data_IF_678867752405
#
_entry.id   IF_678867752405
#
_cell.length_a   1.000
_cell.length_b   1.000
_cell.length_c   1.000
_cell.angle_alpha   90.00
_cell.angle_beta   90.00
_cell.angle_gamma   90.00
#
_symmetry.space_group_name_H-M   'P 1'
#
loop_
_entity.id
_entity.type
_entity.pdbx_description
1 polymer ?
#
# COMPACT_ATOMS: atom_id res chain seq x y z
N UNK A 1 36.18 13.71 19.23
CA UNK A 1 34.94 12.91 18.24
C UNK A 1 33.84 13.80 18.86
N UNK A 2 33.37 14.28 20.07
CA UNK A 2 32.39 14.60 20.85
C UNK A 2 31.86 15.67 19.95
N UNK A 3 32.67 16.94 19.48
CA UNK A 3 32.01 17.91 18.87
C UNK A 3 32.21 18.04 17.54
N UNK A 4 32.17 16.78 17.55
CA UNK A 4 31.67 16.56 15.79
C UNK A 4 30.52 17.01 14.85
N UNK A 5 30.64 17.48 14.28
CA UNK A 5 29.28 17.97 13.25
C UNK A 5 28.56 17.14 12.79
N UNK A 6 27.12 17.05 12.86
CA UNK A 6 26.57 16.25 11.92
C UNK A 6 26.65 15.71 10.75
N UNK A 7 26.83 16.70 9.94
CA UNK A 7 27.77 15.78 8.18
C UNK A 7 28.93 15.33 8.14
N UNK A 8 29.85 15.09 9.58
CA UNK A 8 30.86 14.39 9.46
C UNK A 8 30.42 12.79 9.94
N UNK A 9 29.04 12.67 9.97
CA UNK A 9 28.64 10.76 10.45
C UNK A 9 28.39 10.99 9.14
N UNK A 10 28.11 9.40 8.81
CA UNK A 10 27.13 8.99 7.54
C UNK A 10 27.23 7.46 7.94
N UNK A 11 26.39 6.95 7.65
CA UNK A 11 25.55 5.58 7.39
C UNK A 11 25.55 4.57 6.43
N UNK A 12 26.23 3.90 6.76
CA UNK A 12 27.18 2.65 5.75
C UNK A 12 26.02 1.40 5.31
N UNK A 13 25.94 1.09 4.03
CA UNK A 13 25.01 -0.48 4.02
C UNK A 13 24.88 -1.30 4.98
N UNK A 14 26.24 -1.57 5.07
CA UNK A 14 26.36 -2.55 6.33
C UNK A 14 26.34 -2.55 7.94
N UNK A 15 25.71 -1.39 7.93
CA UNK A 15 25.18 -1.07 9.41
C UNK A 15 25.84 -0.48 10.02
N UNK A 16 27.01 -0.02 9.50
CA UNK A 16 27.99 0.91 10.29
C UNK A 16 27.95 2.47 10.20
N UNK A 17 28.23 3.10 11.41
CA UNK A 17 28.21 4.46 11.18
C UNK A 17 29.76 4.71 11.23
N UNK A 18 30.32 5.23 10.39
CA UNK A 18 31.66 6.05 9.52
C UNK A 18 31.88 7.73 10.18
N UNK A 19 32.29 7.69 10.74
CA UNK A 19 33.02 9.12 11.02
C UNK A 19 34.17 9.76 10.26
N UNK A 20 33.80 11.05 9.86
CA UNK A 20 34.93 11.68 9.09
C UNK A 20 35.55 12.97 9.54
N UNK A 21 36.86 13.16 9.71
CA UNK A 21 37.56 14.48 10.37
C UNK A 21 37.39 15.68 9.40
N UNK A 22 37.38 15.71 8.15
CA UNK A 22 37.01 16.44 6.77
C UNK A 22 35.24 16.32 6.41
N UNK A 23 34.46 17.31 6.23
CA UNK A 23 33.29 16.87 5.93
C UNK A 23 33.47 16.59 4.20
N UNK A 24 34.55 17.25 3.74
CA UNK A 24 34.06 17.05 2.44
C UNK A 24 35.27 16.37 1.78
N UNK A 25 35.75 15.27 2.44
CA UNK A 25 37.14 14.15 2.33
C UNK A 25 36.13 13.58 1.27
N UNK A 26 36.57 12.84 -0.02
CA UNK A 26 36.54 11.88 -0.70
C UNK A 26 36.59 10.59 -0.44
N UNK A 27 37.01 10.25 0.84
CA UNK A 27 37.81 8.91 1.19
C UNK A 27 36.84 8.46 1.82
N UNK A 28 36.47 7.40 2.27
CA UNK A 28 35.31 6.29 3.09
C UNK A 28 35.73 6.99 4.67
N UNK A 29 34.63 7.19 5.18
CA UNK A 29 34.63 6.96 7.15
C UNK A 29 35.09 6.18 7.43
N UNK A 30 36.01 6.66 8.57
CA UNK A 30 36.54 5.08 9.86
C UNK A 30 35.22 4.77 10.54
N UNK A 31 35.26 3.40 10.47
CA UNK A 31 34.32 3.06 11.22
C UNK A 31 34.14 3.38 13.08
N UNK A 32 32.99 4.06 13.37
CA UNK A 32 33.12 4.61 14.97
C UNK A 32 31.89 3.73 15.91
N UNK A 33 31.30 3.20 15.36
CA UNK A 33 29.94 1.95 15.73
C UNK A 33 29.12 1.38 14.84
N UNK A 34 28.67 0.23 15.28
CA UNK A 34 27.57 -0.29 14.46
C UNK A 34 26.29 -0.53 14.99
N UNK A 35 25.25 -0.92 14.07
CA UNK A 35 23.98 -0.73 14.63
C UNK A 35 23.00 -2.20 15.02
N UNK A 36 23.00 -2.15 15.93
CA UNK A 36 22.31 -3.58 16.77
C UNK A 36 20.73 -3.40 16.51
N UNK A 37 20.18 -4.66 17.18
CA UNK A 37 18.96 -4.53 17.28
C UNK A 37 18.29 -3.64 19.12
N UNK A 38 17.37 -2.96 18.51
CA UNK A 38 17.15 -1.90 19.27
C UNK A 38 15.53 -2.99 19.44
N UNK A 39 15.03 -2.05 20.49
CA UNK A 39 13.49 -1.77 21.10
C UNK A 39 12.40 -1.94 19.49
N UNK A 40 12.22 -1.26 18.76
CA UNK A 40 11.89 -1.19 17.49
C UNK A 40 12.77 -0.81 16.41
N UNK A 41 12.19 -1.50 14.99
CA UNK A 41 12.62 -1.14 13.94
C UNK A 41 13.84 0.51 13.72
N UNK A 42 12.63 1.50 14.00
CA UNK A 42 12.83 2.96 13.95
C UNK A 42 13.94 3.29 15.25
N UNK A 43 14.22 2.74 16.24
CA UNK A 43 15.17 2.63 16.86
C UNK A 43 15.99 1.55 17.40
N UNK A 44 17.18 1.50 16.36
CA UNK A 44 18.08 0.94 16.58
C UNK A 44 18.88 1.14 17.61
N UNK A 45 19.62 -0.03 18.03
CA UNK A 45 20.60 0.23 19.12
C UNK A 45 22.14 0.80 18.30
N UNK A 46 23.25 1.09 19.14
CA UNK A 46 24.23 1.67 18.76
C UNK A 46 25.16 0.79 19.76
N UNK A 47 26.62 0.22 19.13
CA UNK A 47 27.57 -0.20 19.69
C UNK A 47 28.86 -0.08 19.17
N UNK A 48 29.41 0.88 20.14
CA UNK A 48 30.61 1.66 19.65
C UNK A 48 32.02 0.85 19.74
N UNK A 49 32.51 0.68 18.57
CA UNK A 49 33.71 0.04 17.91
C UNK A 49 35.12 0.56 18.43
N UNK A 50 35.68 -0.04 19.13
CA UNK A 50 37.14 0.39 19.64
C UNK A 50 38.06 0.43 18.72
N UNK A 51 38.37 1.83 18.35
CA UNK A 51 39.21 2.35 17.32
C UNK A 51 40.44 3.37 17.86
N UNK A 52 41.25 3.79 17.35
CA UNK A 52 42.16 4.94 18.20
C UNK A 52 41.41 6.46 18.40
N UNK A 53 40.27 6.18 17.64
CA UNK A 53 39.17 7.44 17.65
C UNK A 53 38.30 7.79 18.59
N UNK A 54 37.96 6.29 18.76
CA UNK A 54 36.75 6.34 20.27
C UNK A 54 37.71 5.89 21.67
N UNK A 55 38.80 5.39 21.55
CA UNK A 55 39.74 4.67 23.25
C UNK A 55 39.50 5.53 24.10
N UNK A 56 39.87 7.16 23.81
CA UNK A 56 40.02 8.30 24.36
C UNK A 56 39.33 9.16 24.92
N UNK A 57 37.71 8.91 24.42
CA UNK A 57 36.45 9.46 24.80
C UNK A 57 35.45 8.53 25.27
N UNK A 58 34.85 9.20 26.35
CA UNK A 58 34.01 9.19 26.92
C UNK A 58 32.99 8.19 26.53
N UNK A 59 32.68 6.86 26.90
CA UNK A 59 32.28 6.15 25.91
C UNK A 59 30.91 6.43 26.09
N UNK A 60 29.69 6.71 27.08
CA UNK A 60 28.60 6.82 27.45
C UNK A 60 28.07 8.51 26.57
N UNK A 61 29.08 9.17 26.81
CA UNK A 61 29.07 10.54 25.79
C UNK A 61 28.65 10.36 24.58
N UNK A 62 30.00 9.44 23.98
CA UNK A 62 29.93 9.14 22.60
C UNK A 62 28.30 8.47 22.05
N UNK A 63 28.13 7.46 22.67
CA UNK A 63 26.87 6.76 22.68
C UNK A 63 25.75 7.46 22.67
N UNK A 64 25.71 8.44 23.77
CA UNK A 64 24.74 9.57 23.39
C UNK A 64 24.32 10.26 22.26
N UNK A 65 25.59 11.03 21.77
CA UNK A 65 25.90 11.63 20.35
C UNK A 65 25.27 10.77 19.30
N UNK A 66 25.79 9.75 19.10
CA UNK A 66 25.78 8.96 17.93
C UNK A 66 23.93 8.70 18.03
N UNK A 67 23.71 8.50 18.55
CA UNK A 67 22.26 8.26 19.39
C UNK A 67 21.27 9.11 18.77
N UNK A 68 21.92 10.70 19.22
CA UNK A 68 20.92 12.04 19.12
C UNK A 68 21.21 11.74 17.24
N UNK A 69 22.10 11.39 16.85
CA UNK A 69 22.59 11.76 15.44
C UNK A 69 21.91 10.47 14.59
N UNK A 70 22.15 9.48 14.93
CA UNK A 70 21.03 8.56 14.04
C UNK A 70 19.64 8.59 14.09
N UNK A 71 19.10 9.14 15.37
CA UNK A 71 17.15 9.33 15.58
C UNK A 71 17.29 10.80 14.23
N UNK A 72 18.49 11.82 14.63
CA UNK A 72 18.03 12.63 13.75
C UNK A 72 18.14 12.08 11.86
N UNK A 73 19.22 11.54 11.84
CA UNK A 73 19.14 11.19 10.30
C UNK A 73 18.20 9.96 10.11
N UNK A 74 17.76 9.41 11.07
CA UNK A 74 16.10 8.60 10.59
C UNK A 74 15.13 9.31 10.71
N UNK A 75 14.89 10.68 11.39
CA UNK A 75 14.04 11.31 11.40
C UNK A 75 14.13 12.34 10.06
N UNK A 76 15.11 12.46 9.63
CA UNK A 76 15.19 13.11 7.94
C UNK A 76 14.70 12.42 7.21
N UNK A 77 15.09 11.22 6.65
CA UNK A 77 15.13 10.35 5.94
C UNK A 77 13.91 9.35 5.71
N UNK A 78 13.30 9.12 6.82
CA UNK A 78 11.86 9.04 7.27
C UNK A 78 10.95 9.52 7.80
N UNK A 79 11.06 11.01 7.92
CA UNK A 79 9.76 12.01 8.06
C UNK A 79 8.69 11.45 8.68
N UNK A 80 7.84 10.93 7.41
CA UNK A 80 6.38 10.96 7.07
C UNK A 80 5.96 9.51 7.98
N UNK A 81 6.60 8.40 8.42
CA UNK A 81 7.21 7.74 9.03
C UNK A 81 7.32 8.07 10.73
N UNK A 82 8.15 8.14 10.98
CA UNK A 82 9.02 8.72 12.36
C UNK A 82 7.37 9.60 12.62
N UNK A 83 7.22 10.71 11.94
CA UNK A 83 5.85 11.16 12.04
C UNK A 83 4.35 10.36 12.65
N UNK A 84 4.20 9.55 12.49
CA UNK A 84 3.17 8.59 12.60
C UNK A 84 3.76 7.89 14.12
N UNK A 85 4.32 8.01 14.65
CA UNK A 85 5.22 7.40 15.67
C UNK A 85 4.70 8.47 16.78
N UNK A 86 4.51 9.57 17.02
CA UNK A 86 4.13 10.52 17.94
C UNK A 86 2.30 10.66 18.10
N UNK A 87 2.51 9.71 19.20
CA UNK A 87 1.04 9.40 19.72
C UNK A 87 0.44 11.00 20.22
N UNK A 88 -0.33 11.63 19.66
CA UNK A 88 -1.17 12.86 20.00
C UNK A 88 -2.53 12.15 20.97
N UNK A 89 -2.55 12.92 21.68
CA UNK A 89 -3.90 12.84 22.89
C UNK A 89 -5.11 12.58 21.70
N UNK A 90 -4.99 10.91 21.68
CA UNK A 90 -6.72 10.77 20.57
C UNK A 90 -7.31 9.66 21.75
N UNK A 91 -8.62 10.08 21.75
CA UNK A 91 -9.68 8.93 22.03
C UNK A 91 -9.72 7.71 21.96
N UNK A 92 -9.08 6.50 22.99
CA UNK A 92 -8.94 4.99 23.30
C UNK A 92 -9.98 4.70 21.68
N UNK A 93 -9.47 3.41 20.56
CA UNK A 93 -10.09 3.04 19.30
C UNK A 93 -10.37 4.17 18.79
N UNK A 94 -9.54 5.43 18.23
CA UNK A 94 -9.64 6.08 17.22
C UNK A 94 -9.15 5.27 15.87
N UNK A 95 -10.06 5.11 14.32
CA UNK A 95 -9.42 4.22 13.67
C UNK A 95 -8.29 5.08 13.40
N UNK A 96 -8.29 6.52 13.29
CA UNK A 96 -7.31 7.12 12.59
C UNK A 96 -5.90 6.59 13.35
N UNK A 97 -4.97 6.37 14.53
CA UNK A 97 -4.84 6.33 15.63
C UNK A 97 -3.52 4.77 15.36
N UNK A 98 -4.72 3.67 15.09
CA UNK A 98 -5.08 1.91 14.97
C UNK A 98 -4.20 2.40 13.55
N UNK A 99 -4.52 2.64 12.67
CA UNK A 99 -4.36 2.73 11.29
C UNK A 99 -2.59 3.28 11.21
N UNK A 100 -2.24 4.61 12.06
CA UNK A 100 -0.99 5.24 11.92
C UNK A 100 -0.09 4.26 12.80
N UNK A 101 -0.19 3.56 13.82
CA UNK A 101 0.62 2.49 14.55
C UNK A 101 0.49 1.50 13.69
N UNK A 102 -0.65 0.79 12.72
CA UNK A 102 -0.02 -0.35 12.49
C UNK A 102 0.88 -0.19 11.07
N UNK A 103 0.79 1.00 10.24
CA UNK A 103 2.07 1.42 9.37
C UNK A 103 3.31 2.07 9.93
N UNK A 104 3.26 2.54 11.32
CA UNK A 104 4.52 2.58 11.76
C UNK A 104 5.63 1.16 12.18
N UNK A 105 4.42 0.27 12.73
CA UNK A 105 5.11 -0.93 13.02
C UNK A 105 5.42 -1.86 12.35
N UNK A 106 4.95 -1.34 10.14
CA UNK A 106 5.24 -2.34 9.18
C UNK A 106 6.70 -1.58 8.65
N UNK A 107 6.87 -0.83 8.86
CA UNK A 107 7.66 0.37 7.95
C UNK A 107 6.82 1.03 7.04
N UNK A 108 5.65 1.19 7.27
CA UNK A 108 4.96 2.34 6.04
C UNK A 108 4.12 1.57 5.11
N UNK A 109 3.99 0.11 5.10
CA UNK A 109 3.17 -0.31 3.68
C UNK A 109 2.61 -1.69 4.79
N UNK A 110 1.30 -1.68 4.46
CA UNK A 110 0.46 -2.80 5.37
C UNK A 110 -0.53 -2.97 3.99
N UNK A 111 -1.04 -4.72 3.79
CA UNK A 111 -1.55 -4.89 3.08
C UNK A 111 -3.68 -4.85 3.88
N UNK A 112 -4.48 -3.80 2.76
CA UNK A 112 -5.67 -3.14 3.05
C UNK A 112 -6.76 -3.85 3.97
N UNK A 113 -6.48 -5.05 3.69
CA UNK A 113 -7.70 -6.34 4.52
C UNK A 113 -7.28 -6.22 5.54
N UNK A 114 -6.17 -5.78 6.07
CA UNK A 114 -5.75 -5.75 7.31
C UNK A 114 -6.19 -4.69 8.26
N UNK A 115 -6.61 -3.60 7.51
CA UNK A 115 -6.90 -2.58 8.71
C UNK A 115 -8.35 -2.56 7.73
N UNK A 116 -9.28 -3.20 7.02
CA UNK A 116 -10.58 -2.91 6.40
C UNK A 116 -11.76 -2.35 8.02
N UNK A 117 -11.47 -3.37 9.05
CA UNK A 117 -12.16 -2.74 10.14
C UNK A 117 -11.92 -1.26 10.43
N UNK A 118 -10.80 -0.92 10.70
CA UNK A 118 -10.68 0.37 10.80
C UNK A 118 -11.05 1.25 9.74
N UNK A 119 -10.96 1.07 8.61
CA UNK A 119 -11.45 1.92 7.53
C UNK A 119 -12.86 2.39 6.88
N UNK A 120 -13.58 0.80 7.88
CA UNK A 120 -15.20 0.99 7.69
C UNK A 120 -15.58 2.15 8.56
N UNK A 121 -14.85 2.44 9.61
CA UNK A 121 -15.38 3.31 10.95
C UNK A 121 -14.64 4.66 10.50
N UNK A 122 -14.03 4.95 9.82
CA UNK A 122 -13.47 5.89 8.95
C UNK A 122 -14.64 7.11 8.69
N UNK A 123 -14.66 8.40 9.30
CA UNK A 123 -15.48 9.58 8.84
C UNK A 123 -14.70 10.30 7.74
N UNK A 124 -15.46 11.46 7.33
CA UNK A 124 -15.30 12.24 6.75
C UNK A 124 -13.84 13.21 6.82
N UNK A 125 -13.74 13.37 8.26
CA UNK A 125 -13.02 14.10 8.85
C UNK A 125 -11.47 13.59 9.11
N UNK A 126 -11.78 12.30 9.64
CA UNK A 126 -10.56 11.15 9.66
C UNK A 126 -9.57 11.14 8.48
N UNK A 127 -11.09 11.11 7.51
CA UNK A 127 -10.29 11.11 6.29
C UNK A 127 -9.43 11.73 5.63
N UNK A 128 -9.64 13.39 6.01
CA UNK A 128 -8.86 14.60 5.65
C UNK A 128 -7.73 14.21 6.61
N UNK A 129 -7.23 13.89 7.88
CA UNK A 129 -6.02 13.32 8.77
C UNK A 129 -5.36 12.55 7.99
N UNK A 130 -6.07 11.30 7.46
CA UNK A 130 -4.75 10.59 7.19
C UNK A 130 -4.37 11.29 5.43
N UNK A 131 -5.09 12.04 4.79
CA UNK A 131 -4.56 12.58 3.71
C UNK A 131 -3.44 13.84 4.47
N UNK A 132 -3.27 14.33 5.29
CA UNK A 132 -2.49 15.19 5.53
C UNK A 132 -1.14 14.74 5.96
N UNK A 133 -1.44 13.54 6.82
CA UNK A 133 -0.25 13.09 7.63
C UNK A 133 0.25 11.76 5.96
N UNK A 134 -0.06 12.49 5.00
CA UNK A 134 0.37 11.59 3.73
C UNK A 134 -0.35 10.08 3.69
N UNK A 135 -0.57 9.51 3.55
CA UNK A 135 -0.76 8.57 4.04
C UNK A 135 -2.16 7.87 2.60
N UNK A 136 -1.64 7.06 1.82
CA UNK A 136 -2.91 6.38 1.36
C UNK A 136 -3.41 5.56 1.36
N UNK A 137 -4.45 5.61 1.32
CA UNK A 137 -5.42 4.29 1.04
C UNK A 137 -5.81 3.51 -0.34
N UNK A 138 -5.16 2.58 -0.72
CA UNK A 138 -4.72 2.06 -2.52
C UNK A 138 -5.54 1.33 -2.32
N UNK A 139 -6.09 0.36 -2.99
CA UNK A 139 -7.40 -0.45 -2.97
C UNK A 139 -6.68 -1.87 -2.45
N UNK A 140 -5.41 -2.17 -2.74
CA UNK A 140 -5.04 -3.26 -2.09
C UNK A 140 -4.19 -2.83 -0.93
N UNK A 141 -3.41 -2.38 -0.93
CA UNK A 141 -2.61 -1.50 0.20
C UNK A 141 -2.96 -0.11 0.69
N UNK A 142 -2.11 -0.27 1.73
CA UNK A 142 -2.24 1.16 2.50
C UNK A 142 -0.55 1.63 2.57
N UNK A 143 -0.19 2.78 2.11
CA UNK A 143 1.25 3.42 2.36
C UNK A 143 1.36 4.95 2.22
N UNK A 144 2.57 4.75 2.92
CA UNK A 144 2.99 6.63 2.56
C UNK A 144 3.59 6.63 1.25
N UNK A 145 3.69 7.27 0.26
CA UNK A 145 3.96 7.64 -1.11
C UNK A 145 5.38 7.99 -1.06
N UNK A 146 5.85 8.98 -0.25
CA UNK A 146 6.97 9.44 0.25
C UNK A 146 7.82 8.86 0.33
N UNK A 147 7.88 7.55 0.98
CA UNK A 147 8.64 6.79 1.24
C UNK A 147 8.94 5.75 -0.08
N UNK A 148 8.86 5.85 -0.96
CA UNK A 148 9.35 5.18 -2.49
C UNK A 148 10.80 5.78 -2.64
N UNK A 149 11.34 7.09 -2.44
CA UNK A 149 12.51 7.48 -2.70
C UNK A 149 13.49 6.35 -2.01
N UNK A 150 14.23 6.42 -2.78
CA UNK A 150 15.55 5.29 -2.93
C UNK A 150 16.41 5.70 -1.00
N UNK A 151 16.91 6.80 -1.00
CA UNK A 151 17.55 6.86 0.57
C UNK A 151 16.21 6.04 1.67
N UNK A 152 15.23 6.41 1.52
CA UNK A 152 14.28 5.79 2.49
C UNK A 152 14.32 4.35 1.82
N UNK A 153 13.77 4.06 0.76
CA UNK A 153 13.93 2.39 0.88
C UNK A 153 15.11 1.72 1.10
N UNK A 154 16.40 2.17 0.82
CA UNK A 154 17.66 1.50 1.75
C UNK A 154 17.46 1.65 3.38
N UNK A 155 17.63 2.73 3.90
CA UNK A 155 17.70 2.73 5.29
C UNK A 155 16.26 1.85 5.94
N UNK A 156 15.62 1.64 5.33
CA UNK A 156 14.42 0.99 5.92
C UNK A 156 14.23 -0.64 5.54
N UNK A 157 14.98 -0.85 4.87
CA UNK A 157 15.70 -2.42 4.13
C UNK A 157 17.11 -2.61 5.07
N UNK A 158 17.81 -1.83 5.75
CA UNK A 158 19.02 -1.95 6.42
C UNK A 158 18.46 -1.72 8.05
N UNK A 159 17.45 -0.89 8.62
CA UNK A 159 16.45 -0.74 10.07
C UNK A 159 15.92 -2.28 9.90
N UNK A 160 15.13 -3.21 9.38
CA UNK A 160 14.35 -3.89 9.18
C UNK A 160 14.89 -5.32 9.19
N UNK A 161 16.37 -5.42 8.48
CA UNK A 161 17.73 -6.51 8.43
C UNK A 161 18.08 -6.34 9.84
N UNK A 162 18.72 -4.97 10.47
CA UNK A 162 19.03 -4.60 11.74
C UNK A 162 18.39 -5.48 13.10
N UNK A 163 16.45 -5.14 12.68
CA UNK A 163 15.52 -5.54 13.69
C UNK A 163 15.38 -6.98 13.69
N UNK A 164 15.49 -7.89 12.24
CA UNK A 164 15.16 -9.46 12.28
C UNK A 164 16.08 -10.11 12.27
N UNK A 165 17.59 -9.52 12.64
CA UNK A 165 18.72 -10.23 12.61
C UNK A 165 19.17 -10.76 11.37
N UNK A 166 18.88 -9.94 9.90
CA UNK A 166 18.79 -11.05 9.01
C UNK A 166 20.91 -9.89 8.48
N UNK A 167 21.25 -10.81 7.54
CA UNK A 167 22.85 -10.22 6.54
C UNK A 167 22.60 -8.69 6.27
N UNK A 168 23.31 -8.06 6.16
CA UNK A 168 23.91 -7.07 5.55
C UNK A 168 24.77 -7.05 4.18
N UNK A 169 25.22 -5.88 2.99
CA UNK A 169 24.07 -5.22 3.13
C UNK A 169 22.77 -5.52 2.81
N UNK A 170 21.33 -5.26 3.07
CA UNK A 170 20.19 -5.72 2.82
C UNK A 170 19.77 -6.12 1.61
N UNK A 171 19.26 -7.15 0.61
CA UNK A 171 18.74 -6.86 -0.54
C UNK A 171 17.87 -5.93 -1.64
N UNK A 172 17.99 -4.87 -1.00
CA UNK A 172 16.63 -3.64 -1.55
C UNK A 172 17.02 -3.78 -3.11
N UNK A 173 16.25 -3.37 -4.03
CA UNK A 173 15.93 -3.44 -5.58
C UNK A 173 16.78 -2.35 -5.94
N UNK A 174 17.53 -2.17 -6.57
CA UNK A 174 18.69 -1.34 -7.04
C UNK A 174 17.61 0.01 -7.46
N UNK A 175 18.04 1.12 -7.37
CA UNK A 175 17.79 2.94 -7.31
C UNK A 175 17.13 3.12 -8.58
N UNK A 176 15.70 3.73 -8.79
CA UNK A 176 14.84 3.47 -10.07
C UNK A 176 14.44 2.18 -10.72
N UNK A 177 14.65 1.15 -10.09
CA UNK A 177 14.18 0.18 -11.06
C UNK A 177 12.50 -0.12 -10.72
N UNK A 178 11.60 -0.61 -11.01
CA UNK A 178 10.43 -0.56 -11.12
C UNK A 178 9.83 -2.02 -10.39
N UNK A 179 10.46 -3.21 -11.19
CA UNK A 179 10.20 -4.03 -10.27
C UNK A 179 11.89 -5.22 -10.55
N UNK A 180 11.73 -5.87 -9.97
CA UNK A 180 12.79 -6.98 -9.54
C UNK A 180 11.70 -8.66 -9.74
N UNK A 181 12.39 -9.72 -10.50
CA UNK A 181 12.49 -10.97 -10.22
C UNK A 181 13.03 -11.40 -8.70
N UNK A 182 11.82 -12.54 -8.34
CA UNK A 182 12.36 -12.79 -6.95
C UNK A 182 11.93 -14.13 -6.91
N UNK A 183 13.01 -14.58 -6.61
CA UNK A 183 12.77 -16.54 -6.93
C UNK A 183 12.08 -17.02 -5.39
N UNK A 184 10.70 -17.22 -5.43
CA UNK A 184 10.02 -17.34 -3.62
C UNK A 184 9.90 -18.13 -3.25
N UNK A 185 11.36 -19.12 -3.66
CA UNK A 185 11.13 -20.04 -2.29
C UNK A 185 12.58 -19.59 -1.42
N UNK A 186 13.33 -18.68 -1.65
CA UNK A 186 14.24 -17.77 -0.90
C UNK A 186 13.52 -16.11 -0.36
N UNK A 187 12.19 -16.19 -1.24
CA UNK A 187 11.46 -14.45 -0.84
C UNK A 187 11.17 -14.57 0.44
N UNK A 188 11.47 -12.85 1.23
CA UNK A 188 11.44 -12.76 2.59
C UNK A 188 9.58 -12.19 2.31
N UNK A 189 8.49 -12.06 2.48
CA UNK A 189 7.19 -11.25 1.47
C UNK A 189 7.26 -10.19 2.33
N UNK A 190 7.33 -10.06 4.26
CA UNK A 190 7.42 -8.71 4.60
C UNK A 190 8.41 -8.08 4.47
N UNK A 191 9.94 -8.43 4.40
CA UNK A 191 10.93 -8.11 3.84
C UNK A 191 10.40 -6.69 2.80
N UNK A 192 10.51 -7.36 1.68
CA UNK A 192 10.16 -7.17 0.06
C UNK A 192 8.29 -5.86 0.43
N UNK A 193 7.74 -5.76 1.49
CA UNK A 193 6.32 -5.10 1.70
C UNK A 193 7.12 -3.87 2.44
N UNK A 194 7.93 -4.28 3.22
CA UNK A 194 8.43 -3.08 4.24
C UNK A 194 9.14 -2.09 3.66
N UNK A 195 10.37 -2.38 2.77
CA UNK A 195 10.49 -1.23 1.96
C UNK A 195 9.95 -0.95 0.36
N UNK A 196 8.97 -1.39 0.61
CA UNK A 196 8.02 -0.61 -0.66
C UNK A 196 7.99 -1.30 -2.00
N UNK A 197 8.23 -2.77 -1.36
CA UNK A 197 8.47 -3.59 -2.91
C UNK A 197 7.62 -4.81 -2.62
N UNK A 198 6.00 -4.56 -2.55
CA UNK A 198 5.57 -5.46 -2.11
C UNK A 198 5.64 -6.95 -3.67
N UNK A 199 5.63 -8.41 -2.94
CA UNK A 199 5.84 -9.63 -3.84
C UNK A 199 4.32 -9.93 -4.52
N UNK A 200 4.38 -9.53 -5.90
CA UNK A 200 3.20 -10.55 -6.42
C UNK A 200 3.96 -11.52 -8.02
N UNK A 201 3.32 -12.48 -7.87
CA UNK A 201 3.68 -13.13 -9.39
C UNK A 201 5.11 -13.47 -9.23
N UNK A 202 6.07 -13.86 -8.61
CA UNK A 202 6.71 -13.93 -8.87
C UNK A 202 7.96 -12.27 -8.55
N UNK A 203 7.54 -11.40 -8.46
CA UNK A 203 8.31 -10.12 -8.63
C UNK A 203 8.15 -9.26 -7.12
N UNK A 204 8.70 -8.69 -7.08
CA UNK A 204 8.54 -7.34 -6.10
C UNK A 204 8.74 -5.79 -6.56
N UNK A 205 7.59 -5.57 -6.81
CA UNK A 205 6.91 -4.14 -7.37
C UNK A 205 6.95 -3.22 -6.53
N UNK A 206 7.46 -2.33 -7.36
CA UNK A 206 7.58 -0.35 -6.49
C UNK A 206 6.27 -0.31 -6.53
N UNK A 207 5.46 0.04 -5.04
CA UNK A 207 4.27 0.63 -4.75
C UNK A 207 3.39 1.56 -5.52
N UNK A 208 3.81 2.63 -6.17
CA UNK A 208 3.52 3.28 -6.61
C UNK A 208 2.83 2.87 -7.93
N UNK A 209 3.66 2.16 -8.94
CA UNK A 209 3.31 1.69 -9.89
C UNK A 209 2.15 0.56 -9.66
N UNK A 210 2.02 -0.01 -8.93
CA UNK A 210 1.59 -1.30 -8.46
C UNK A 210 0.24 -0.54 -8.18
N UNK A 211 0.28 -0.10 -7.35
CA UNK A 211 -1.30 1.32 -7.26
C UNK A 211 -1.40 1.64 -8.47
N UNK A 212 -0.99 2.46 -9.29
CA UNK A 212 -1.50 2.83 -10.74
C UNK A 212 -1.90 1.90 -11.22
N UNK A 213 -1.31 0.72 -11.44
CA UNK A 213 -1.73 -0.73 -12.37
C UNK A 213 -3.33 -0.92 -11.75
N UNK A 214 -3.55 -1.03 -10.47
CA UNK A 214 -4.24 -1.66 -9.76
C UNK A 214 -5.64 -0.80 -10.13
N UNK A 215 -5.46 0.85 -9.58
CA UNK A 215 -6.80 1.67 -10.17
C UNK A 215 -6.93 1.66 -11.47
N UNK A 216 -6.27 1.41 -12.55
CA UNK A 216 -6.46 1.62 -13.91
C UNK A 216 -7.39 0.32 -14.66
N UNK A 217 -7.33 -0.86 -13.53
CA UNK A 217 -8.06 -1.98 -13.36
C UNK A 217 -8.97 -1.65 -13.13
N UNK A 218 -9.45 -0.94 -11.66
CA UNK A 218 -10.82 -0.57 -11.37
C UNK A 218 -11.12 0.16 -11.78
N UNK A 219 -10.90 1.14 -12.54
CA UNK A 219 -11.40 2.45 -13.31
C UNK A 219 -12.03 1.71 -15.02
N UNK A 220 -11.29 0.94 -15.47
CA UNK A 220 -11.79 0.21 -17.11
C UNK A 220 -12.40 -0.76 -16.50
N UNK A 221 -12.91 -1.13 -15.73
CA UNK A 221 -14.24 -2.70 -14.78
C UNK A 221 -15.39 -2.82 -15.52
N UNK A 222 -15.30 -3.70 -16.20
CA UNK A 222 -16.84 -3.60 -16.91
C UNK A 222 -17.20 -4.80 -16.28
N UNK A 223 -18.76 -4.96 -15.68
CA UNK A 223 -19.56 -5.75 -14.74
C UNK A 223 -18.25 -6.91 -14.50
N UNK A 224 -17.29 -6.45 -13.51
CA UNK A 224 -16.50 -7.05 -12.59
C UNK A 224 -15.60 -8.02 -14.10
N UNK A 225 -15.24 -7.14 -14.99
CA UNK A 225 -14.18 -8.03 -16.23
C UNK A 225 -13.35 -6.54 -16.56
N UNK A 226 -11.97 -6.94 -17.04
CA UNK A 226 -10.92 -6.20 -17.46
C UNK A 226 -10.31 -7.11 -18.15
N UNK A 227 -9.99 -6.12 -19.44
CA UNK A 227 -8.91 -6.45 -20.29
C UNK A 227 -7.39 -5.71 -19.92
N UNK A 228 -6.29 -7.21 -19.96
CA UNK A 228 -5.21 -6.79 -19.78
C UNK A 228 -4.58 -5.63 -20.62
N UNK A 229 -3.61 -4.55 -20.45
CA UNK A 229 -2.84 -3.64 -21.45
C UNK A 229 -1.75 -3.27 -21.66
N UNK A 230 -1.23 -3.75 -22.78
CA UNK A 230 0.15 -3.74 -22.71
C UNK A 230 0.72 -2.54 -21.74
N UNK A 231 0.46 -0.90 -21.47
CA UNK A 231 0.40 -0.12 -20.86
C UNK A 231 0.67 -0.40 -19.26
N UNK A 232 0.03 -1.62 -18.52
CA UNK A 232 0.28 -2.47 -17.65
C UNK A 232 1.54 -2.72 -17.67
N UNK A 233 2.14 -3.54 -18.38
CA UNK A 233 3.35 -4.65 -18.66
C UNK A 233 4.22 -3.50 -18.47
N UNK A 234 4.38 -1.73 -19.29
CA UNK A 234 5.14 -1.09 -19.45
C UNK A 234 5.74 -0.10 -18.12
N UNK A 235 4.25 0.05 -17.23
CA UNK A 235 4.29 0.61 -16.55
C UNK A 235 5.11 -0.38 -14.98
N UNK A 236 4.77 -1.72 -14.82
CA UNK A 236 5.73 -3.02 -14.39
C UNK A 236 6.87 -2.69 -14.53
N UNK A 237 7.00 -2.57 -15.99
CA UNK A 237 8.83 -3.05 -16.55
C UNK A 237 9.03 -4.75 -16.31
N UNK A 238 7.70 -5.13 -16.85
CA UNK A 238 8.15 -6.73 -17.14
C UNK A 238 7.37 -7.49 -18.08
N UNK A 239 7.60 -8.77 -19.16
CA UNK A 239 6.45 -9.33 -20.14
C UNK A 239 5.45 -9.37 -19.81
N UNK A 240 4.51 -9.92 -20.60
CA UNK A 240 3.23 -9.77 -21.02
C UNK A 240 2.83 -10.91 -19.44
N UNK A 241 3.27 -12.03 -19.67
CA UNK A 241 3.12 -13.63 -18.99
C UNK A 241 3.66 -13.06 -17.92
N UNK A 242 4.41 -12.36 -17.15
CA UNK A 242 5.02 -11.79 -15.98
C UNK A 242 3.59 -11.05 -15.50
N UNK A 243 3.48 -9.87 -16.42
CA UNK A 243 1.74 -9.13 -15.83
C UNK A 243 0.61 -9.89 -15.86
N UNK A 244 0.60 -11.20 -16.22
CA UNK A 244 -0.60 -12.19 -15.85
C UNK A 244 0.04 -13.24 -14.89
N UNK A 245 1.06 -13.40 -14.42
CA UNK A 245 1.47 -14.32 -13.29
C UNK A 245 1.35 -13.19 -11.87
N UNK A 246 1.22 -11.59 -11.92
CA UNK A 246 1.16 -10.68 -11.25
C UNK A 246 -0.40 -10.60 -10.68
N UNK A 247 -1.22 -10.40 -12.14
CA UNK A 247 -2.75 -9.92 -11.78
C UNK A 247 -3.39 -11.45 -11.25
N UNK A 248 -2.89 -12.57 -11.27
CA UNK A 248 -3.39 -13.77 -11.01
C UNK A 248 -2.67 -13.94 -9.53
N UNK A 249 -1.84 -13.37 -9.32
CA UNK A 249 -1.18 -13.24 -8.02
C UNK A 249 -2.42 -12.17 -7.00
N UNK A 250 -2.81 -11.39 -7.18
CA UNK A 250 -3.75 -10.59 -6.56
C UNK A 250 -5.17 -10.90 -6.33
N UNK A 251 -5.40 -12.43 -7.04
CA UNK A 251 -6.59 -12.72 -7.05
C UNK A 251 -7.74 -12.43 -8.37
N UNK A 252 -6.93 -12.06 -9.25
CA UNK A 252 -7.64 -11.92 -10.51
C UNK A 252 -7.78 -13.44 -11.06
N UNK A 253 -9.22 -13.82 -12.18
CA UNK A 253 -8.72 -14.84 -12.49
C UNK A 253 -8.73 -14.60 -14.37
N UNK A 254 -7.78 -15.51 -15.18
CA UNK A 254 -8.01 -15.19 -16.14
C UNK A 254 -9.23 -16.18 -16.89
N UNK A 255 -9.78 -15.43 -17.78
CA UNK A 255 -11.11 -15.99 -18.35
C UNK A 255 -11.06 -16.02 -19.92
N UNK A 256 -10.24 -15.15 -20.30
CA UNK A 256 -10.49 -15.33 -22.07
C UNK A 256 -8.55 -14.74 -22.70
N UNK A 257 -7.88 -15.86 -23.66
CA UNK A 257 -6.87 -14.90 -23.74
C UNK A 257 -6.72 -14.98 -25.33
N UNK A 258 -6.93 -14.21 -26.40
CA UNK A 258 -6.36 -13.83 -27.51
C UNK A 258 -5.85 -14.97 -28.00
N UNK A 259 -4.38 -15.12 -27.39
CA UNK A 259 -3.15 -15.94 -27.80
C UNK A 259 -3.36 -17.49 -27.53
N UNK A 260 -4.40 -17.91 -26.46
CA UNK A 260 -5.11 -19.26 -26.57
C UNK A 260 -5.95 -19.71 -28.15
N UNK A 261 -6.64 -19.21 -28.50
CA UNK A 261 -7.31 -19.24 -29.67
C UNK A 261 -6.49 -19.36 -30.79
N UNK A 262 -5.41 -18.44 -31.23
CA UNK A 262 -4.66 -18.38 -31.86
C UNK A 262 -3.25 -19.85 -31.89
N UNK A 263 -2.77 -20.08 -30.90
CA UNK A 263 -2.93 -21.24 -30.64
C UNK A 263 -3.54 -22.64 -31.05
N UNK A 264 -4.37 -22.37 -30.85
CA UNK A 264 -5.81 -23.52 -31.19
C UNK A 264 -6.10 -23.78 -32.56
N UNK A 265 -5.65 -22.38 -33.30
CA UNK A 265 -6.08 -22.10 -34.88
C UNK A 265 -4.78 -23.04 -35.81
N UNK A 266 -3.10 -22.58 -34.71
CA UNK A 266 -1.85 -23.19 -35.95
C UNK A 266 -2.47 -24.51 -35.03
N UNK A 267 -2.89 -25.12 -33.81
CA UNK A 267 -2.71 -27.26 -34.20
C UNK A 267 -3.85 -27.41 -34.80
N UNK A 268 -5.35 -26.86 -35.48
CA UNK A 268 -6.03 -27.19 -35.88
C UNK A 268 -5.24 -27.35 -37.99
N UNK A 269 -4.67 -26.40 -37.64
CA UNK A 269 -3.68 -26.33 -39.02
C UNK A 269 -3.07 -27.09 -39.44
N UNK A 270 -2.62 -27.89 -38.60
CA UNK A 270 -1.27 -28.92 -38.70
C UNK A 270 -2.17 -30.34 -38.40
N UNK A 271 -3.45 -29.80 -38.10
CA UNK A 271 -4.06 -31.24 -38.44
C UNK A 271 -4.96 -31.69 -40.20
N UNK A 272 -4.96 -30.39 -40.37
CA UNK A 272 -5.31 -30.30 -42.16
C UNK A 272 -4.61 -31.13 -42.86
N UNK A 273 -3.48 -31.72 -43.02
CA UNK A 273 -2.51 -32.28 -43.76
C UNK A 273 -1.78 -33.68 -43.20
N UNK A 274 -2.34 -34.39 -42.27
CA UNK A 274 -2.30 -36.04 -42.49
C UNK A 274 -3.32 -37.00 -42.03
N UNK A 275 -3.85 -37.41 -43.41
CA UNK A 275 -4.64 -38.31 -43.40
C UNK A 275 -4.72 -39.23 -44.42
N UNK A 276 -2.87 -39.50 -44.82
CA UNK A 276 -3.61 -41.05 -45.41
C UNK A 276 -2.30 -42.08 -44.68
N UNK A 277 -2.56 -43.36 -43.35
CA UNK A 277 -2.18 -44.61 -43.78
C UNK A 277 -0.87 -44.63 -42.79
N UNK A 278 -1.11 -44.99 -42.00
CA UNK A 278 -0.05 -45.37 -41.08
C UNK A 278 1.27 -46.95 -41.10
N UNK A 279 1.48 -47.77 -40.70
CA UNK A 279 2.75 -48.18 -39.98
C UNK A 279 3.71 -49.20 -40.43
N UNK A 280 5.33 -48.63 -40.10
CA UNK A 280 5.90 -50.10 -39.33
C UNK A 280 7.29 -49.76 -38.49
N UNK A 281 7.07 -50.32 -37.60
CA UNK A 281 7.88 -50.29 -36.49
C UNK A 281 9.39 -50.83 -36.17
N UNK A 282 10.41 -50.27 -36.14
CA UNK A 282 11.58 -51.37 -35.33
C UNK A 282 11.78 -50.37 -34.58
N UNK A 283 12.56 -51.59 -33.56
CA UNK A 283 13.43 -50.73 -32.20
C UNK A 283 14.74 -51.25 -33.03
N UNK A 284 15.79 -50.67 -31.87
CA UNK A 284 17.30 -50.82 -31.54
C UNK A 284 17.83 -49.25 -31.32
N UNK A 285 18.08 -49.13 -29.68
CA UNK A 285 19.35 -49.74 -28.60
C UNK A 285 20.13 -49.74 -29.37
N UNK A 286 21.39 -49.45 -29.06
CA UNK A 286 21.99 -49.07 -28.09
C UNK A 286 23.37 -47.92 -28.23
N UNK A 287 23.42 -47.53 -27.01
CA UNK A 287 25.01 -46.77 -27.05
C UNK A 287 25.99 -45.92 -27.46
N UNK A 288 27.19 -45.68 -27.26
CA UNK A 288 27.89 -44.80 -25.69
C UNK A 288 28.67 -44.01 -26.31
N UNK A 289 29.13 -43.49 -25.22
CA UNK A 289 30.18 -42.86 -24.72
C UNK A 289 30.55 -41.15 -25.09
N UNK A 290 30.62 -40.49 -24.02
CA UNK A 290 31.36 -38.80 -24.16
C UNK A 290 32.44 -39.63 -23.78
N UNK A 291 33.90 -38.27 -23.62
CA UNK A 291 33.91 -36.51 -23.62
C UNK A 291 35.30 -35.68 -24.27
N UNK A 292 34.99 -34.60 -23.47
CA UNK A 292 36.64 -34.25 -23.57
C UNK A 292 36.83 -33.02 -24.91
N UNK A 293 36.04 -31.67 -24.59
CA UNK A 293 37.50 -30.65 -24.00
C UNK A 293 38.48 -30.01 -24.75
N UNK A 294 38.77 -28.21 -24.84
CA UNK A 294 39.01 -27.64 -24.23
C UNK A 294 39.48 -26.73 -24.75
N UNK A 295 39.54 -25.34 -25.26
CA UNK A 295 40.11 -23.56 -25.35
C UNK A 295 39.42 -22.94 -26.05
N UNK A 296 38.73 -21.87 -25.84
CA UNK A 296 39.58 -20.30 -25.91
C UNK A 296 40.04 -19.62 -26.72
N UNK A 297 39.99 -18.55 -27.59
CA UNK A 297 40.51 -17.66 -27.07
C UNK A 297 39.79 -16.13 -27.94
N UNK A 298 38.68 -15.22 -26.73
CA UNK A 298 39.06 -13.78 -27.25
C UNK A 298 39.32 -12.88 -28.38
N UNK A 299 38.60 -11.86 -28.92
CA UNK A 299 39.09 -10.55 -28.56
C UNK A 299 38.09 -9.25 -29.10
N UNK A 300 38.15 -8.47 -28.07
CA UNK A 300 37.13 -7.28 -27.73
C UNK A 300 37.59 -6.30 -28.54
N UNK A 301 37.11 -4.78 -28.87
CA UNK A 301 37.58 -3.51 -28.91
C UNK A 301 36.85 -2.79 -30.20
N UNK A 302 36.46 -1.76 -30.06
CA UNK A 302 36.11 -0.19 -29.63
C UNK A 302 35.78 0.89 -30.27
N UNK A 303 34.72 2.27 -29.49
CA UNK A 303 34.46 3.57 -30.05
C UNK A 303 35.52 4.16 -31.06
N UNK A 304 34.50 4.88 -31.64
CA UNK A 304 35.02 6.09 -32.66
C UNK A 304 34.31 6.63 -33.34
N UNK A 305 33.96 7.96 -32.78
CA UNK A 305 32.92 8.67 -33.59
C UNK A 305 33.31 9.90 -34.52
N UNK A 306 32.34 10.29 -35.72
CA UNK A 306 32.66 11.44 -36.64
C UNK A 306 31.49 11.28 -37.08
N UNK A 307 30.93 12.37 -37.57
CA UNK A 307 29.61 13.34 -38.48
C UNK A 307 30.24 13.27 -39.94
N UNK A 308 29.00 13.04 -40.67
CA UNK A 308 28.65 13.56 -41.79
C UNK A 308 27.62 14.07 -42.56
N UNK A 309 26.87 15.18 -42.76
CA UNK A 309 25.24 14.96 -43.35
C UNK A 309 24.94 14.52 -44.56
N UNK A 310 23.88 14.04 -44.37
CA UNK A 310 22.99 13.95 -45.39
C UNK A 310 21.23 14.35 -44.57
N UNK A 311 20.85 15.90 -45.66
CA UNK A 311 19.76 16.11 -45.67
C UNK A 311 18.90 15.02 -46.50
N UNK A 312 18.07 14.34 -46.26
CA UNK A 312 16.74 13.78 -46.60
C UNK A 312 14.99 14.40 -46.27
N UNK A 313 14.77 15.43 -46.43
CA UNK A 313 13.39 14.89 -46.71
C UNK A 313 12.40 14.18 -46.54
N UNK A 314 11.96 14.00 -45.37
CA UNK A 314 10.93 12.92 -45.13
C UNK A 314 9.37 13.28 -45.12
N UNK A 315 8.96 13.48 -45.80
CA UNK A 315 7.28 13.63 -46.09
C UNK A 315 6.73 13.31 -44.68
N UNK A 316 5.74 14.00 -44.37
CA UNK A 316 4.82 13.64 -43.46
C UNK A 316 3.81 12.65 -43.58
N UNK A 317 4.48 11.35 -43.27
CA UNK A 317 3.23 10.02 -43.40
C UNK A 317 2.75 10.25 -42.13
N UNK A 318 1.57 10.37 -41.93
CA UNK A 318 0.28 10.12 -40.75
C UNK A 318 0.45 9.01 -39.95
N UNK A 319 1.13 9.05 -38.83
CA UNK A 319 1.37 7.54 -37.75
C UNK A 319 0.07 6.81 -38.04
N UNK A 320 0.22 5.55 -38.30
CA UNK A 320 -0.40 4.34 -38.56
C UNK A 320 0.04 4.50 -37.39
N UNK A 321 -1.18 4.44 -36.47
CA UNK A 321 -1.22 3.44 -35.32
C UNK A 321 -1.49 2.16 -34.61
N UNK A 322 -0.11 1.44 -35.34
CA UNK A 322 -0.02 -0.01 -34.84
C UNK A 322 -1.49 -0.02 -34.20
N UNK A 323 -2.29 -0.95 -33.65
CA UNK A 323 -2.92 -1.53 -33.39
C UNK A 323 -2.31 -2.30 -32.43
N UNK A 324 -1.93 -2.47 -31.22
CA UNK A 324 -1.22 -3.52 -30.46
C UNK A 324 -2.19 -4.88 -29.93
N UNK A 325 -1.56 -6.27 -30.22
CA UNK A 325 -2.53 -6.96 -30.23
C UNK A 325 -3.45 -7.00 -28.70
N UNK A 326 -4.50 -7.57 -28.79
CA UNK A 326 -5.30 -7.61 -28.30
C UNK A 326 -4.96 -8.73 -26.51
N UNK A 327 -5.04 -8.14 -25.34
CA UNK A 327 -4.48 -9.21 -24.52
C UNK A 327 -5.58 -9.56 -23.55
N UNK A 328 -4.97 -10.79 -22.74
CA UNK A 328 -6.27 -11.88 -22.11
C UNK A 328 -7.21 -11.28 -20.97
N UNK A 329 -8.61 -11.20 -21.23
CA UNK A 329 -9.02 -10.64 -20.28
C UNK A 329 -9.53 -11.16 -19.05
N UNK A 330 -9.47 -10.99 -17.75
CA UNK A 330 -9.54 -11.18 -16.39
C UNK A 330 -11.07 -10.71 -15.50
N UNK A 331 -10.97 -11.03 -14.67
CA UNK A 331 -12.35 -11.56 -13.73
C UNK A 331 -11.78 -10.97 -12.50
N UNK A 332 -12.10 -9.69 -11.98
CA UNK A 332 -12.07 -9.22 -10.68
C UNK A 332 -12.45 -9.95 -9.66
N UNK A 333 -11.45 -10.08 -8.68
CA UNK A 333 -11.47 -10.43 -7.26
C UNK A 333 -12.77 -9.70 -6.57
N UNK A 334 -13.99 -10.28 -6.40
CA UNK A 334 -14.96 -9.73 -5.50
C UNK A 334 -14.57 -9.26 -4.14
N UNK A 335 -14.21 -7.98 -3.85
CA UNK A 335 -14.16 -7.84 -2.57
C UNK A 335 -15.95 -7.86 -1.78
N UNK A 336 -15.68 -7.76 -0.46
CA UNK A 336 -16.98 -7.57 0.28
C UNK A 336 -17.78 -6.78 -0.07
N UNK A 337 -17.42 -5.34 -0.57
CA UNK A 337 -17.89 -3.98 -0.94
C UNK A 337 -18.98 -4.15 -2.44
N UNK A 338 -18.47 -5.11 -2.72
CA UNK A 338 -19.53 -5.29 -3.65
C UNK A 338 -20.99 -6.43 -3.18
N UNK A 339 -21.12 -6.80 -2.78
CA UNK A 339 -22.06 -7.82 -1.63
C UNK A 339 -23.22 -6.74 -1.33
N UNK A 340 -24.15 -6.92 -2.02
CA UNK A 340 -25.46 -6.40 -1.52
C UNK A 340 -26.04 -6.30 -0.48
N UNK A 341 -25.38 -4.94 0.44
CA UNK A 341 -26.16 -5.62 1.95
C UNK A 341 -27.58 -6.27 2.05
N UNK A 342 -27.26 -7.53 2.24
CA UNK A 342 -28.61 -8.26 3.13
C UNK A 342 -29.80 -7.18 3.17
N UNK A 343 -30.55 -6.71 2.87
CA UNK A 343 -31.79 -6.00 3.28
C UNK A 343 -32.12 -6.82 4.73
N UNK A 344 -31.99 -5.51 6.20
CA UNK A 344 -32.04 -5.86 7.34
C UNK A 344 -33.07 -6.52 7.35
N UNK A 345 -33.45 -8.12 7.71
CA UNK A 345 -35.04 -8.54 7.86
C UNK A 345 -35.63 -8.63 8.84
N UNK A 346 -36.99 -8.05 7.82
CA UNK A 346 -37.91 -7.17 8.84
C UNK A 346 -37.93 -7.86 9.99
N UNK A 347 -37.85 -7.34 11.58
CA UNK A 347 -38.67 -8.08 12.37
C UNK A 347 -40.39 -7.90 12.04
N UNK A 348 -40.70 -9.32 12.06
CA UNK A 348 -41.76 -9.51 12.28
C UNK A 348 -42.41 -9.79 13.65
N UNK A 349 -43.33 -8.80 13.59
CA UNK A 349 -44.55 -8.20 14.62
C UNK A 349 -45.45 -9.39 14.72
N UNK A 350 -44.81 -10.09 15.99
CA UNK A 350 -45.96 -11.40 16.30
C UNK A 350 -47.17 -10.28 16.50
N UNK A 351 -48.27 -10.22 16.16
CA UNK A 351 -49.50 -9.89 16.71
C UNK A 351 -50.09 -10.76 17.58
N UNK A 352 -50.18 -10.16 18.95
CA UNK A 352 -50.74 -11.30 19.71
C UNK A 352 -52.50 -11.12 19.68
N UNK A 353 -53.04 -12.20 18.87
CA UNK A 353 -54.24 -11.81 18.86
C UNK A 353 -54.75 -12.77 20.71
N UNK A 354 -55.42 -11.57 21.33
CA UNK A 354 -56.08 -12.04 22.11
C UNK A 354 -57.01 -13.23 22.60
N UNK A 355 -56.96 -14.41 22.99
CA UNK A 355 -58.19 -15.57 23.40
C UNK A 355 -58.57 -15.48 24.36
N UNK A 356 -59.07 -15.02 25.10
CA UNK A 356 -59.93 -15.22 26.40
C UNK A 356 -60.83 -16.85 26.75
N UNK A 357 -60.32 -17.99 28.05
CA UNK A 357 -60.95 -18.70 28.20
C UNK A 357 -60.63 -18.68 29.82
N UNK A 358 -61.90 -18.85 30.89
CA UNK A 358 -61.36 -19.33 32.29
C UNK A 358 -61.02 -20.73 32.52
N UNK A 359 -60.90 -20.82 33.26
CA UNK A 359 -61.42 -21.71 34.54
C UNK A 359 -59.97 -21.44 35.97
N UNK A 360 -60.71 -21.56 37.28
CA UNK A 360 -59.92 -21.27 38.51
C UNK A 360 -60.20 -23.19 38.87
N UNK A 361 -60.17 -23.55 40.42
CA UNK A 361 -59.27 -22.81 41.23
C UNK A 361 -58.50 -24.10 42.63
N UNK A 362 -57.27 -24.09 42.98
CA UNK A 362 -56.76 -24.69 44.40
C UNK A 362 -55.43 -24.72 44.40
N UNK A 363 -55.36 -24.66 45.62
CA UNK A 363 -55.47 -24.67 46.95
C UNK A 363 -54.55 -23.84 47.95
N UNK A 364 -54.64 -23.87 48.85
CA UNK A 364 -53.93 -23.77 50.45
C UNK A 364 -52.64 -23.02 50.51
N UNK A 365 -53.12 -21.81 51.45
CA UNK A 365 -51.97 -21.41 52.46
C UNK A 365 -51.17 -22.38 53.39
N UNK A 366 -49.96 -21.64 53.83
CA UNK A 366 -48.83 -22.00 55.09
C UNK A 366 -47.89 -21.17 54.97
N UNK A 367 -46.95 -21.01 55.56
CA UNK A 367 -47.19 -20.13 57.11
C UNK A 367 -46.03 -18.80 57.46
N UNK A 368 -46.07 -18.11 57.99
CA UNK A 368 -44.86 -17.75 58.50
C UNK A 368 -43.87 -16.68 57.98
N UNK A 369 -43.59 -15.03 58.15
CA UNK A 369 -44.06 -14.55 60.01
C UNK A 369 -42.76 -14.02 59.55
N UNK A 370 -41.49 -13.11 59.79
CA UNK A 370 -41.06 -12.35 60.64
C UNK A 370 -40.25 -11.22 60.02
N UNK A 371 -40.42 -10.52 61.05
CA UNK A 371 -40.42 -8.73 61.10
C UNK A 371 -39.05 -7.92 60.95
N UNK A 372 -39.03 -6.70 60.29
CA UNK A 372 -38.55 -5.61 60.87
C UNK A 372 -37.44 -5.15 60.98
N UNK A 373 -36.72 -4.15 60.71
CA UNK A 373 -36.95 -2.69 61.14
C UNK A 373 -35.93 -1.91 60.22
N UNK A 374 -36.37 -0.44 60.28
CA UNK A 374 -36.12 0.93 59.77
C UNK A 374 -34.42 1.06 60.00
N UNK A 375 -33.97 2.36 59.64
CA UNK A 375 -33.62 3.72 60.34
C UNK A 375 -33.93 4.93 59.37
N UNK A 376 -33.36 5.96 59.52
CA UNK A 376 -34.32 7.16 59.24
C UNK A 376 -34.04 8.36 58.63
N UNK A 377 -35.16 9.42 58.55
CA UNK A 377 -34.67 11.10 58.26
C UNK A 377 -33.47 11.68 58.96
N UNK A 378 -32.66 12.57 58.54
CA UNK A 378 -33.20 14.27 58.74
C UNK A 378 -32.22 15.54 58.37
N UNK A 379 -32.71 16.50 57.95
CA UNK A 379 -32.31 18.10 57.88
C UNK A 379 -30.47 18.30 57.16
N UNK A 380 -30.04 19.77 56.47
CA UNK A 380 -30.89 20.71 56.73
C UNK A 380 -30.15 21.69 55.17
N UNK A 381 -30.55 23.15 55.11
CA UNK A 381 -29.78 23.83 54.48
C UNK A 381 -30.23 24.69 53.17
N UNK A 382 -30.68 26.14 53.17
CA UNK A 382 -30.74 26.79 52.33
C UNK A 382 -29.37 27.64 51.69
N UNK A 383 -29.44 28.35 50.17
CA UNK A 383 -30.42 29.35 50.05
C UNK A 383 -29.76 30.09 48.49
N UNK A 384 -30.55 30.47 47.48
CA UNK A 384 -30.05 31.67 46.51
C UNK A 384 -30.51 31.60 44.94
N UNK A 385 -32.02 32.20 44.77
CA UNK A 385 -31.67 32.99 43.65
C UNK A 385 -31.81 32.56 42.15
N UNK A 386 -32.66 33.19 41.17
CA UNK A 386 -33.72 33.72 40.75
C UNK A 386 -33.17 33.83 39.30
N UNK A 387 -34.41 34.10 38.53
CA UNK A 387 -34.98 34.13 37.01
C UNK A 387 -34.83 33.45 36.12
N UNK A 388 -35.42 32.91 35.28
CA UNK A 388 -36.88 33.61 34.96
C UNK A 388 -36.89 33.51 33.03
N UNK A 389 -37.87 33.05 32.23
CA UNK A 389 -37.63 32.73 30.87
C UNK A 389 -38.36 31.77 30.58
N UNK A 390 -39.52 32.20 30.08
CA UNK A 390 -40.70 31.20 30.17
C UNK A 390 -40.98 31.22 28.22
N UNK A 391 -41.10 30.32 27.28
CA UNK A 391 -41.31 30.36 25.89
C UNK A 391 -40.85 29.12 25.27
N UNK A 392 -42.37 28.09 24.88
CA UNK A 392 -43.63 28.05 24.40
C UNK A 392 -43.02 28.62 23.08
N UNK A 393 -43.83 28.14 21.74
CA UNK A 393 -43.78 27.15 21.27
C UNK A 393 -43.57 26.78 20.13
N UNK A 394 -43.65 25.50 19.03
CA UNK A 394 -44.86 24.66 18.90
C UNK A 394 -44.40 23.60 17.62
N UNK A 395 -45.81 22.75 18.68
CA UNK A 395 -45.93 21.54 17.62
C UNK A 395 -46.23 22.07 16.03
N UNK A 396 -45.87 21.55 15.04
CA UNK A 396 -46.59 20.94 13.59
C UNK A 396 -46.38 19.44 13.06
N UNK A 397 -46.93 18.73 13.62
CA UNK A 397 -47.32 17.49 12.62
C UNK A 397 -47.86 17.70 11.11
N UNK A 398 -46.78 17.12 10.33
CA UNK A 398 -47.21 17.24 8.94
C UNK A 398 -47.16 15.61 8.37
N UNK A 399 -48.11 14.89 8.40
CA UNK A 399 -47.85 13.74 7.99
C UNK A 399 -47.76 13.06 6.40
N UNK A 400 -47.18 12.20 6.41
CA UNK A 400 -46.29 11.65 5.33
C UNK A 400 -47.03 11.72 3.49
N UNK A 401 -46.03 12.09 2.73
CA UNK A 401 -47.33 11.16 1.53
C UNK A 401 -45.37 10.63 0.79
N UNK A 402 -45.68 9.54 0.52
CA UNK A 402 -44.70 8.48 -0.42
C UNK A 402 -44.14 9.17 -1.48
N UNK A 403 -43.32 9.32 -2.45
CA UNK A 403 -42.33 9.43 -3.80
C UNK A 403 -40.78 9.32 -3.57
N UNK A 404 -40.50 8.36 -3.54
CA UNK A 404 -38.87 8.09 -3.62
C UNK A 404 -38.87 7.38 -5.24
N UNK A 405 -38.69 8.10 -6.49
CA UNK A 405 -38.41 8.12 -7.60
C UNK A 405 -37.17 8.08 -7.47
N UNK A 406 -35.97 6.89 -8.02
CA UNK A 406 -34.52 6.96 -7.79
C UNK A 406 -34.44 7.87 -8.22
N UNK A 407 -33.25 8.92 -7.97
CA UNK A 407 -32.42 9.73 -8.69
C UNK A 407 -31.31 9.30 -9.19
N UNK A 408 -31.28 8.50 -10.05
CA UNK A 408 -29.36 7.89 -10.88
C UNK A 408 -28.73 9.05 -10.74
N UNK A 409 -27.52 9.08 -9.90
CA UNK A 409 -26.72 10.14 -10.04
C UNK A 409 -25.37 9.89 -11.14
N UNK A 410 -26.53 10.39 -12.11
CA UNK A 410 -24.86 10.30 -13.33
C UNK A 410 -24.04 11.25 -12.59
N UNK A 411 -22.51 11.27 -12.54
CA UNK A 411 -21.26 11.93 -12.50
C UNK A 411 -21.14 12.67 -13.58
N UNK A 412 -21.63 13.88 -14.18
CA UNK A 412 -21.23 14.90 -15.08
C UNK A 412 -21.56 15.87 -14.92
N UNK A 413 -20.60 16.32 -14.24
CA UNK A 413 -20.43 17.97 -13.83
C UNK A 413 -19.98 18.78 -14.39
N UNK A 414 -20.73 19.39 -14.92
CA UNK A 414 -20.92 20.78 -15.48
C UNK A 414 -20.28 21.67 -15.02
N UNK A 415 -18.74 21.59 -15.11
CA UNK A 415 -18.16 22.86 -14.65
C UNK A 415 -18.58 24.10 -15.48
N UNK A 416 -18.85 25.11 -14.62
CA UNK A 416 -19.63 26.67 -15.08
C UNK A 416 -17.86 27.11 -15.56
N UNK A 417 -17.85 27.75 -16.05
CA UNK A 417 -15.79 28.02 -16.80
C UNK A 417 -16.11 29.43 -16.28
N UNK A 418 -16.94 30.06 -15.55
CA UNK A 418 -16.38 30.93 -14.76
C UNK A 418 -15.22 31.19 -13.59
N UNK A 419 -15.44 29.25 -12.60
CA UNK A 419 -14.35 29.49 -11.61
C UNK A 419 -12.90 28.63 -12.23
N UNK A 420 -13.16 28.86 -13.48
CA UNK A 420 -11.70 28.34 -14.33
C UNK A 420 -10.34 29.20 -13.36
N UNK A 421 -9.05 28.48 -13.39
CA UNK A 421 -8.19 29.84 -12.78
C UNK A 421 -7.47 30.28 -14.23
N UNK A 422 -8.21 30.20 -15.09
CA UNK A 422 -7.97 30.88 -16.74
C UNK A 422 -8.50 32.29 -16.86
N UNK A 423 -9.77 32.54 -16.15
CA UNK A 423 -10.83 33.27 -16.28
C UNK A 423 -10.38 34.93 -16.45
N UNK A 424 -9.02 34.88 -15.36
CA UNK A 424 -8.91 36.07 -15.21
C UNK A 424 -7.38 36.58 -16.67
N UNK A 425 -7.57 35.23 -17.39
CA UNK A 425 -6.51 36.32 -18.30
C UNK A 425 -7.69 36.02 -19.76
N UNK A 426 -8.93 36.08 -19.90
CA UNK A 426 -9.23 36.33 -20.77
C UNK A 426 -9.84 37.69 -21.03
N UNK A 427 -10.21 38.21 -19.36
CA UNK A 427 -10.75 39.71 -18.86
C UNK A 427 -9.03 40.39 -19.56
N UNK A 428 -8.21 40.23 -19.07
CA UNK A 428 -6.96 40.65 -19.90
C UNK A 428 -7.13 41.24 -21.22
N UNK A 429 -7.66 40.28 -21.95
CA UNK A 429 -7.20 40.76 -23.71
C UNK A 429 -8.08 41.61 -24.08
N UNK A 430 -9.20 41.76 -23.57
CA UNK A 430 -10.36 43.33 -23.59
C UNK A 430 -9.51 44.11 -23.40
N UNK A 431 -8.57 44.62 -23.12
CA UNK A 431 -8.27 46.33 -22.27
C UNK A 431 -7.29 46.56 -23.21
N UNK A 432 -7.01 46.42 -25.28
CA UNK A 432 -6.28 46.85 -25.35
C UNK A 432 -6.75 47.22 -27.00
N UNK A 433 -7.83 47.62 -27.04
CA UNK A 433 -8.08 48.07 -27.91
C UNK A 433 -8.95 49.47 -28.05
N UNK A 434 -8.14 50.35 -27.75
CA UNK A 434 -9.39 51.68 -28.40
C UNK A 434 -8.51 53.43 -27.62
#
# INVERSE_FOLDING_TARGET
MLNAKANQFSLSPEGLILWQAKPESPLPGVPVAKLVKGEHALRPGIEVLENEWTKNVEQAELRNNLALWLNTYIGNVLEPLVFLGVQEAAPSGDPVQDICKTLYDSLGVVPRETLEPQIEKLDHDQRAVLRSKKIRLGPILVFIPLLNKPAAVRLRGLLWSVEKGKPLPAPVPADGIVSVEVDESAAAPDFYRAVGYPLYGGRAVRIDMLDRVINLIYEKAEKGKFSAQHQMAEWLGCSIESLYKVLESMGHTKIYDPADDAAKMEVSALDGEASAAAPLIKKEEESVDNPTALEEVSKTSEEGDSSDRVDTQVADDPQKQQKKPELAVFRLKRGKAFEPKKPAGKLHSASRKGSFKADSPDHSSEEGGSQRRKPPKSEKGRKGHKKGGRMSKHHKDFDRDDDREARVISFEAKRKDEDSPFAILQKLKVKGDD
#
